data_IF_305193519212
#
_entry.id   IF_305193519212
#
_cell.length_a   1.000
_cell.length_b   1.000
_cell.length_c   1.000
_cell.angle_alpha   90.00
_cell.angle_beta   90.00
_cell.angle_gamma   90.00
#
_symmetry.space_group_name_H-M   'P 1'
#
loop_
_entity.id
_entity.type
_entity.pdbx_description
1 polymer ?
#
# COMPACT_ATOMS: atom_id res chain seq x y z
N UNK A 1 19.76 -19.78 9.22
CA UNK A 1 19.62 -18.49 8.17
C UNK A 1 20.38 -18.40 7.21
N UNK A 2 20.34 -18.03 5.87
CA UNK A 2 20.93 -18.33 5.08
C UNK A 2 21.21 -16.89 4.26
N UNK A 3 21.60 -15.94 5.12
CA UNK A 3 21.98 -14.32 4.83
C UNK A 3 22.88 -14.50 3.90
N UNK A 4 22.77 -13.82 2.50
CA UNK A 4 24.03 -13.66 1.62
C UNK A 4 25.12 -12.40 2.35
N UNK A 5 24.25 -11.58 2.40
CA UNK A 5 25.12 -10.23 2.76
C UNK A 5 24.24 -9.68 4.01
N UNK A 6 24.90 -8.84 4.58
CA UNK A 6 24.13 -8.09 5.69
C UNK A 6 24.82 -6.78 6.45
N UNK A 7 24.23 -6.02 6.64
CA UNK A 7 24.30 -4.73 7.56
C UNK A 7 23.63 -4.82 8.71
N UNK A 8 24.06 -4.22 9.88
CA UNK A 8 22.98 -4.13 10.89
C UNK A 8 24.19 -2.79 11.87
N UNK A 9 23.05 -2.30 12.12
CA UNK A 9 23.94 -1.20 13.53
C UNK A 9 22.46 -0.93 14.20
N UNK A 10 22.85 0.47 15.06
CA UNK A 10 21.91 -0.01 16.77
C UNK A 10 20.42 1.01 15.61
N UNK A 11 20.38 1.33 14.46
CA UNK A 11 19.64 2.16 14.22
C UNK A 11 18.42 1.16 12.91
N UNK A 12 18.97 0.53 12.36
CA UNK A 12 18.81 -0.35 11.14
C UNK A 12 19.94 -1.91 10.97
N UNK A 13 18.69 -2.45 10.23
CA UNK A 13 19.47 -3.70 9.92
C UNK A 13 19.21 -4.04 8.04
N UNK A 14 19.80 -4.22 7.38
CA UNK A 14 20.03 -4.46 5.77
C UNK A 14 20.41 -6.16 5.54
N UNK A 15 19.26 -7.07 4.83
CA UNK A 15 19.42 -8.13 5.04
C UNK A 15 19.64 -8.40 3.02
N UNK A 16 20.46 -8.94 2.62
CA UNK A 16 20.93 -9.46 1.14
C UNK A 16 19.81 -11.06 1.50
N UNK A 17 19.04 -11.25 1.68
CA UNK A 17 18.23 -12.59 2.15
C UNK A 17 16.77 -12.89 1.35
N UNK A 18 16.47 -14.43 1.45
CA UNK A 18 15.00 -14.66 1.35
C UNK A 18 14.30 -14.40 2.64
N UNK A 19 13.05 -13.68 1.88
CA UNK A 19 12.48 -13.04 3.75
C UNK A 19 12.01 -14.33 4.60
N UNK A 20 11.60 -15.30 3.63
CA UNK A 20 11.46 -16.36 4.55
C UNK A 20 12.33 -16.91 5.65
N UNK A 21 13.68 -16.65 5.44
CA UNK A 21 14.54 -16.63 6.28
C UNK A 21 15.32 -15.52 7.34
N UNK A 22 14.44 -14.50 7.12
CA UNK A 22 15.04 -13.49 8.26
C UNK A 22 13.15 -13.32 8.96
N UNK A 23 12.45 -13.24 8.44
CA UNK A 23 11.15 -12.78 8.91
C UNK A 23 10.72 -14.02 10.55
N UNK A 24 10.91 -14.92 10.59
CA UNK A 24 11.27 -16.03 11.45
C UNK A 24 12.21 -15.45 12.42
N UNK A 25 13.08 -14.73 12.87
CA UNK A 25 13.76 -14.60 13.66
C UNK A 25 13.67 -12.49 14.61
N UNK A 26 12.37 -11.91 13.58
CA UNK A 26 11.94 -11.14 13.84
C UNK A 26 11.16 -11.62 15.42
N UNK A 27 10.83 -10.90 16.35
CA UNK A 27 9.90 -11.44 17.31
C UNK A 27 8.88 -11.14 16.91
N UNK A 28 7.29 -11.82 17.95
CA UNK A 28 6.20 -11.64 17.50
C UNK A 28 5.87 -10.11 18.20
N UNK A 29 4.79 -9.53 17.19
CA UNK A 29 4.41 -8.23 17.62
C UNK A 29 5.44 -6.95 17.94
N UNK A 30 6.64 -7.10 17.42
CA UNK A 30 7.62 -6.14 17.21
C UNK A 30 8.03 -4.71 16.00
N UNK A 31 6.87 -5.44 14.96
CA UNK A 31 6.32 -4.37 13.68
C UNK A 31 5.54 -3.23 14.06
N UNK A 32 6.20 -1.95 13.90
CA UNK A 32 4.46 -1.02 13.87
C UNK A 32 4.42 -0.57 12.17
N UNK A 33 5.23 -1.03 11.47
CA UNK A 33 4.62 -1.06 9.75
C UNK A 33 5.73 -1.70 8.77
N UNK A 34 4.79 -2.56 8.28
CA UNK A 34 5.37 -3.04 6.88
C UNK A 34 5.29 -2.64 5.66
N UNK A 35 6.24 -2.27 4.78
CA UNK A 35 5.56 -2.36 3.39
C UNK A 35 6.63 -2.50 2.54
N UNK A 36 5.95 -3.46 1.63
CA UNK A 36 6.26 -4.22 0.83
C UNK A 36 5.62 -4.51 -0.71
N UNK A 37 6.12 -4.98 -1.40
CA UNK A 37 5.37 -5.82 -2.98
C UNK A 37 5.64 -6.85 -3.20
N UNK A 38 4.54 -7.77 -2.97
CA UNK A 38 4.94 -9.09 -3.61
C UNK A 38 5.36 -9.27 -5.30
N UNK A 39 5.82 -10.36 -5.61
CA UNK A 39 6.18 -10.51 -7.42
C UNK A 39 4.59 -10.56 -7.70
N UNK A 40 4.32 -9.93 -8.86
CA UNK A 40 3.11 -9.93 -9.59
C UNK A 40 2.99 -11.31 -10.06
N UNK A 41 2.76 -12.48 -9.37
CA UNK A 41 2.32 -13.75 -9.99
C UNK A 41 2.71 -13.78 -12.06
N UNK A 42 4.15 -14.25 -11.68
CA UNK A 42 4.77 -14.69 -13.15
C UNK A 42 4.32 -13.33 -14.36
N UNK A 43 4.16 -12.17 -13.93
CA UNK A 43 4.66 -11.07 -14.91
C UNK A 43 5.84 -10.76 -15.11
N UNK A 44 7.04 -11.35 -13.50
CA UNK A 44 8.36 -10.94 -14.11
C UNK A 44 8.99 -12.08 -13.43
N UNK A 45 10.31 -12.59 -14.09
CA UNK A 45 11.25 -14.08 -12.89
C UNK A 45 12.18 -12.89 -12.76
N UNK A 46 12.47 -12.67 -11.45
CA UNK A 46 13.17 -12.28 -10.85
C UNK A 46 14.61 -13.04 -10.55
N UNK A 47 14.22 -14.24 -10.22
CA UNK A 47 15.63 -15.11 -9.93
C UNK A 47 15.55 -16.34 -10.76
N UNK A 48 16.28 -17.60 -10.54
CA UNK A 48 16.27 -18.71 -10.93
C UNK A 48 15.71 -19.94 -9.84
N UNK A 49 15.79 -19.11 -8.53
CA UNK A 49 15.32 -20.16 -7.64
C UNK A 49 13.73 -20.41 -7.61
N UNK A 50 13.75 -21.74 -6.90
CA UNK A 50 12.38 -22.51 -7.03
C UNK A 50 11.79 -21.88 -5.67
N UNK A 51 12.39 -20.99 -4.97
CA UNK A 51 11.64 -19.99 -3.63
C UNK A 51 11.26 -18.97 -4.11
N UNK A 52 11.59 -18.57 -5.01
CA UNK A 52 11.13 -17.46 -5.53
C UNK A 52 9.52 -17.51 -6.36
N UNK A 53 8.45 -16.63 -5.56
CA UNK A 53 7.37 -16.72 -6.13
C UNK A 53 7.34 -16.08 -7.63
N UNK A 54 8.20 -15.68 -8.12
CA UNK A 54 7.86 -15.52 -9.47
C UNK A 54 7.95 -16.23 -10.34
N UNK A 55 8.17 -17.60 -9.95
CA UNK A 55 8.38 -19.01 -10.58
C UNK A 55 7.31 -19.70 -10.50
N UNK A 56 6.63 -19.72 -9.87
CA UNK A 56 5.17 -20.66 -9.23
C UNK A 56 4.35 -20.50 -10.65
N UNK A 57 4.57 -22.29 -10.92
CA UNK A 57 3.64 -22.86 -12.17
C UNK A 57 2.05 -21.95 -12.15
N UNK A 58 1.67 -22.38 -11.45
CA UNK A 58 -0.12 -21.61 -11.23
C UNK A 58 -0.44 -20.74 -10.03
N UNK A 59 -1.32 -19.89 -10.56
CA UNK A 59 -1.91 -19.16 -9.50
C UNK A 59 -1.89 -19.47 -8.04
N UNK A 60 -2.89 -20.54 -7.93
CA UNK A 60 -2.85 -21.22 -6.84
C UNK A 60 -1.59 -21.81 -6.08
N UNK A 61 -0.77 -22.06 -6.78
CA UNK A 61 1.00 -21.84 -5.79
C UNK A 61 1.21 -20.68 -5.29
N UNK A 62 0.83 -19.72 -6.19
CA UNK A 62 1.52 -18.54 -5.75
C UNK A 62 0.72 -18.02 -4.95
N UNK A 63 -0.89 -18.17 -4.13
CA UNK A 63 -1.40 -18.01 -3.69
C UNK A 63 -0.59 -18.44 -2.21
N UNK A 64 -1.03 -19.91 -2.42
CA UNK A 64 -0.35 -20.71 -0.99
C UNK A 64 1.17 -20.35 -0.47
N UNK A 65 2.02 -19.98 -1.56
CA UNK A 65 3.24 -19.70 -1.05
C UNK A 65 3.24 -18.07 -0.68
N UNK A 66 2.45 -17.24 -1.03
CA UNK A 66 2.02 -15.87 -0.47
C UNK A 66 1.54 -16.02 0.93
N UNK A 67 0.24 -16.76 1.21
CA UNK A 67 -0.07 -16.67 2.33
C UNK A 67 0.68 -17.16 3.82
N UNK A 68 1.70 -18.09 3.60
CA UNK A 68 3.15 -18.42 4.50
C UNK A 68 3.95 -16.90 4.95
N UNK A 69 3.74 -16.15 3.58
CA UNK A 69 4.93 -14.77 4.19
C UNK A 69 3.36 -13.82 4.85
N UNK A 70 1.99 -14.07 4.30
CA UNK A 70 1.20 -12.89 5.42
C UNK A 70 1.19 -13.77 6.57
N UNK A 71 1.28 -15.01 6.79
CA UNK A 71 1.39 -15.41 8.26
C UNK A 71 2.53 -14.96 9.16
N UNK A 72 3.92 -14.65 8.52
CA UNK A 72 4.60 -14.08 9.07
C UNK A 72 4.53 -12.95 9.31
N UNK A 73 3.89 -11.95 8.63
CA UNK A 73 3.58 -10.44 8.36
C UNK A 73 3.14 -10.04 9.76
N UNK A 74 1.62 -11.49 9.86
CA UNK A 74 1.08 -10.98 10.68
C UNK A 74 1.20 -11.59 11.91
N UNK A 75 2.09 -12.70 12.74
CA UNK A 75 3.04 -12.57 13.65
C UNK A 75 3.92 -11.53 14.04
N UNK A 76 4.46 -11.14 13.12
CA UNK A 76 5.89 -9.66 13.57
C UNK A 76 4.75 -8.63 13.58
N UNK A 77 4.02 -8.32 13.14
CA UNK A 77 3.29 -6.81 13.10
C UNK A 77 2.17 -6.58 14.70
N UNK A 78 2.51 -5.45 15.08
CA UNK A 78 1.83 -4.81 16.19
C UNK A 78 0.25 -4.88 16.23
N UNK A 79 -0.28 -5.53 17.18
CA UNK A 79 -1.65 -4.85 16.93
C UNK A 79 -2.45 -3.66 16.76
N UNK A 80 -2.87 -3.44 16.35
CA UNK A 80 -3.81 -1.77 15.52
C UNK A 80 -2.57 -1.29 14.60
N UNK A 81 -1.32 -2.16 14.45
CA UNK A 81 -0.70 -1.46 13.61
C UNK A 81 -0.85 -1.91 12.07
N UNK A 82 -0.25 -1.09 10.90
CA UNK A 82 -0.31 -0.96 9.39
C UNK A 82 0.61 -2.36 8.84
N UNK A 83 0.28 -2.46 7.76
CA UNK A 83 0.62 -3.29 6.76
C UNK A 83 0.69 -2.68 5.47
N UNK A 84 1.35 -2.01 4.69
CA UNK A 84 1.21 -1.08 3.19
C UNK A 84 1.52 -2.32 2.24
N UNK A 85 0.67 -2.76 1.26
CA UNK A 85 1.02 -3.85 -0.08
C UNK A 85 0.79 -3.25 -1.18
N UNK A 86 2.03 -2.83 -2.34
CA UNK A 86 2.19 -2.67 -3.38
C UNK A 86 1.64 -3.51 -4.08
N UNK A 87 0.47 -3.43 -4.98
CA UNK A 87 0.17 -4.30 -6.18
C UNK A 87 -0.17 -3.66 -6.99
N UNK A 88 -0.68 -4.69 -8.42
CA UNK A 88 -1.66 -4.15 -9.49
C UNK A 88 -2.46 -5.30 -10.30
N UNK A 89 -3.51 -4.94 -10.70
CA UNK A 89 -4.14 -5.84 -11.21
C UNK A 89 -2.97 -6.56 -12.56
N UNK A 90 -3.09 -7.76 -12.79
CA UNK A 90 -2.53 -8.82 -13.64
C UNK A 90 -3.34 -9.09 -14.54
N UNK A 91 -2.97 -8.87 -16.35
CA UNK A 91 -3.27 -9.83 -16.97
C UNK A 91 -2.81 -11.25 -17.09
N UNK A 92 -3.93 -12.19 -17.32
CA UNK A 92 -3.03 -13.55 -17.96
C UNK A 92 -3.50 -13.73 -19.43
N UNK A 93 -3.23 -14.55 -20.21
CA UNK A 93 -2.68 -14.85 -21.47
C UNK A 93 -3.44 -14.20 -22.13
N UNK A 94 -4.91 -13.98 -21.98
CA UNK A 94 -5.98 -14.22 -22.65
C UNK A 94 -6.86 -12.76 -23.12
N UNK A 95 -5.73 -11.66 -21.79
CA UNK A 95 -6.28 -10.26 -21.62
C UNK A 95 -7.28 -10.09 -20.73
N UNK A 96 -7.26 -11.22 -19.99
CA UNK A 96 -8.65 -11.05 -18.86
C UNK A 96 -7.73 -10.26 -17.71
N UNK A 97 -8.73 -9.47 -16.87
CA UNK A 97 -7.79 -9.12 -15.58
C UNK A 97 -8.02 -10.43 -14.70
N UNK A 98 -6.71 -10.89 -13.57
CA UNK A 98 -6.97 -11.56 -12.33
C UNK A 98 -7.11 -10.29 -11.45
N UNK A 99 -8.29 -10.02 -10.72
CA UNK A 99 -8.49 -9.00 -9.46
C UNK A 99 -6.80 -9.52 -8.76
N UNK A 100 -5.60 -9.31 -8.57
CA UNK A 100 -4.91 -9.67 -7.53
C UNK A 100 -4.76 -9.04 -6.49
N UNK A 101 -5.82 -7.52 -6.77
CA UNK A 101 -5.88 -6.79 -5.29
C UNK A 101 -7.02 -7.73 -4.54
N UNK A 102 -7.50 -7.96 -5.04
CA UNK A 102 -8.66 -8.88 -4.50
C UNK A 102 -7.85 -10.29 -3.90
N UNK A 103 -7.42 -10.84 -4.02
CA UNK A 103 -6.56 -12.10 -3.19
C UNK A 103 -5.84 -11.68 -2.19
N UNK A 104 -5.10 -10.80 -2.87
CA UNK A 104 -4.68 -10.05 -1.21
C UNK A 104 -5.25 -9.87 -0.17
N UNK A 105 -6.34 -8.92 -0.36
CA UNK A 105 -7.05 -8.77 0.77
C UNK A 105 -7.79 -9.94 1.25
N UNK A 106 -7.98 -11.05 0.51
CA UNK A 106 -8.81 -12.20 0.88
C UNK A 106 -7.76 -12.54 1.99
N UNK A 107 -6.46 -12.96 1.36
CA UNK A 107 -5.20 -13.81 2.53
C UNK A 107 -5.29 -12.89 3.87
N UNK A 108 -5.04 -11.86 3.77
CA UNK A 108 -4.71 -11.22 4.69
C UNK A 108 -5.90 -10.52 5.65
N UNK A 109 -7.18 -11.27 5.51
CA UNK A 109 -8.38 -10.92 6.22
C UNK A 109 -8.44 -12.06 6.96
N UNK A 110 -7.81 -13.08 6.41
CA UNK A 110 -7.72 -14.50 6.89
C UNK A 110 -6.56 -14.45 8.17
N UNK A 111 -5.60 -13.63 8.23
CA UNK A 111 -4.50 -13.74 9.06
C UNK A 111 -4.64 -12.34 9.55
N UNK A 112 -5.75 -12.15 9.94
CA UNK A 112 -6.31 -11.15 10.98
C UNK A 112 -6.15 -10.05 10.75
N UNK A 113 -5.77 -9.52 9.43
CA UNK A 113 -6.10 -8.16 8.87
C UNK A 113 -7.71 -7.69 9.04
N UNK A 114 -7.66 -6.33 9.10
CA UNK A 114 -8.33 -5.43 8.37
C UNK A 114 -8.16 -4.33 8.06
N UNK A 115 -8.80 -4.92 5.84
CA UNK A 115 -8.81 -4.39 5.22
C UNK A 115 -8.92 -2.14 5.56
N UNK A 116 -8.35 -1.13 5.47
CA UNK A 116 -8.47 -0.33 5.85
C UNK A 116 -9.12 1.15 4.64
N UNK A 117 -8.48 0.58 3.57
CA UNK A 117 -8.39 1.75 2.11
C UNK A 117 -7.10 1.25 1.48
N UNK A 118 -7.55 1.47 -0.16
CA UNK A 118 -6.55 1.98 -1.40
C UNK A 118 -5.73 2.91 -1.63
N UNK A 119 -4.72 3.18 -1.92
CA UNK A 119 -3.92 4.37 -2.78
C UNK A 119 -3.81 3.98 -4.19
N UNK A 120 -4.13 4.95 -5.22
CA UNK A 120 -4.04 4.53 -6.43
C UNK A 120 -2.89 5.53 -6.90
N UNK A 121 -1.91 4.77 -7.08
CA UNK A 121 -0.95 5.10 -8.03
C UNK A 121 -0.80 5.54 -9.45
N UNK A 122 -0.83 6.66 -9.80
CA UNK A 122 -1.38 6.56 -11.53
C UNK A 122 -0.06 6.41 -11.73
N UNK A 123 -0.06 5.73 -13.16
CA UNK A 123 0.95 5.39 -14.04
C UNK A 123 0.46 6.06 -15.71
N UNK A 124 1.98 6.03 -16.52
CA UNK A 124 1.78 6.83 -17.90
C UNK A 124 1.52 5.18 -18.22
N UNK A 125 0.25 5.67 -19.32
CA UNK A 125 -0.09 4.32 -20.48
C UNK A 125 1.07 3.81 -21.11
N UNK A 126 2.06 4.65 -21.70
CA UNK A 126 2.86 4.53 -22.57
C UNK A 126 3.51 3.40 -22.06
N UNK A 127 4.37 3.51 -20.81
CA UNK A 127 5.08 2.83 -20.30
C UNK A 127 5.12 1.68 -19.39
N UNK A 128 3.59 1.66 -19.61
CA UNK A 128 2.48 0.72 -18.93
C UNK A 128 2.68 -0.66 -20.43
N UNK A 129 2.23 0.36 -21.69
CA UNK A 129 2.77 -0.81 -22.63
C UNK A 129 3.81 -1.05 -23.21
N UNK A 130 4.99 -0.55 -22.69
CA UNK A 130 6.40 -1.01 -23.01
C UNK A 130 7.29 -1.86 -22.33
N UNK A 131 6.34 -1.93 -21.03
CA UNK A 131 6.90 -2.72 -19.87
C UNK A 131 6.34 -4.10 -19.70
N UNK A 132 4.84 -4.16 -20.03
CA UNK A 132 4.13 -4.87 -19.46
C UNK A 132 3.60 -5.97 -21.22
N UNK A 133 3.61 -5.43 -22.32
CA UNK A 133 3.56 -5.44 -23.85
C UNK A 133 1.92 -5.93 -23.70
N UNK A 134 1.44 -4.93 -23.16
CA UNK A 134 -0.23 -5.82 -22.78
C UNK A 134 -0.77 -5.39 -24.48
N UNK A 135 -1.46 -6.12 -24.87
CA UNK A 135 -2.10 -5.98 -26.49
C UNK A 135 -2.91 -5.21 -26.10
N UNK A 136 -3.65 -4.66 -25.52
CA UNK A 136 -4.71 -3.44 -25.07
C UNK A 136 -4.55 -2.04 -25.51
N UNK A 137 -3.35 -2.21 -25.12
CA UNK A 137 -2.62 -0.36 -25.18
C UNK A 137 -1.68 -0.51 -26.93
N UNK A 138 -2.13 -1.88 -27.93
CA UNK A 138 -1.34 -1.70 -28.86
C UNK A 138 -2.39 -0.67 -29.43
N UNK A 139 -1.53 0.31 -30.50
CA UNK A 139 -1.79 0.82 -31.79
C UNK A 139 -3.04 0.02 -32.67
N UNK A 140 -2.33 -1.35 -33.04
CA UNK A 140 -3.32 -2.29 -33.61
C UNK A 140 -4.18 -2.93 -32.83
N UNK A 141 -4.36 -2.76 -32.07
CA UNK A 141 -6.27 -2.98 -31.31
C UNK A 141 -7.26 -1.71 -31.38
N UNK A 142 -6.64 -0.44 -31.56
CA UNK A 142 -7.36 0.41 -31.82
C UNK A 142 -7.77 0.92 -32.80
N UNK A 143 -6.89 0.27 -34.06
CA UNK A 143 -7.57 0.58 -35.40
C UNK A 143 -8.15 -0.47 -35.97
N UNK A 144 -7.70 -1.81 -35.47
CA UNK A 144 -8.27 -3.25 -35.68
C UNK A 144 -9.44 -3.29 -34.99
N UNK A 145 -9.93 -3.48 -33.81
CA UNK A 145 -10.78 -3.81 -32.76
C UNK A 145 -10.78 -2.79 -31.09
N UNK A 146 -11.34 -1.56 -31.70
CA UNK A 146 -11.37 -1.28 -29.79
C UNK A 146 -12.00 -1.58 -29.37
N UNK A 147 -12.76 -2.52 -29.07
CA UNK A 147 -13.29 -3.47 -27.70
C UNK A 147 -12.60 -4.52 -27.44
N UNK A 148 -11.68 -4.29 -27.71
CA UNK A 148 -10.19 -5.01 -27.08
C UNK A 148 -9.00 -4.11 -26.31
N UNK A 149 -9.72 -2.99 -26.71
CA UNK A 149 -8.86 -1.58 -25.49
C UNK A 149 -9.40 -1.37 -24.12
N UNK A 150 -8.61 -0.81 -23.59
CA UNK A 150 -8.85 -0.46 -21.97
C UNK A 150 -7.37 0.26 -21.63
N UNK A 151 -7.99 1.19 -20.68
CA UNK A 151 -6.89 1.87 -19.86
C UNK A 151 -5.75 1.27 -19.33
N UNK A 152 -4.76 2.23 -19.50
CA UNK A 152 -3.62 1.41 -18.24
C UNK A 152 -4.09 1.14 -16.76
N UNK A 153 -3.79 0.33 -16.51
CA UNK A 153 -4.14 0.18 -14.75
C UNK A 153 -2.99 0.77 -13.85
N UNK A 154 -3.98 1.27 -12.91
CA UNK A 154 -2.99 1.79 -12.15
C UNK A 154 -2.06 0.54 -10.99
N UNK A 155 -1.51 1.44 -10.51
CA UNK A 155 -0.90 0.20 -9.01
C UNK A 155 -1.74 0.79 -7.78
N UNK A 156 -1.94 0.26 -6.90
CA UNK A 156 -2.46 0.30 -5.75
C UNK A 156 -0.91 -0.19 -4.66
N UNK A 157 -1.89 0.73 -3.39
CA UNK A 157 -1.06 0.92 -2.24
C UNK A 157 -2.11 0.29 -1.43
N UNK A 158 -2.39 -1.03 -1.03
CA UNK A 158 -2.97 -1.61 0.05
C UNK A 158 -2.95 -1.56 1.30
N UNK A 159 -4.00 -0.52 2.12
CA UNK A 159 -3.44 -0.45 3.60
C UNK A 159 -4.42 -1.47 4.30
N UNK A 160 -3.88 -2.27 5.26
CA UNK A 160 -4.24 -2.83 6.36
C UNK A 160 -4.03 -2.75 7.40
N UNK A 161 -4.67 -2.98 8.54
CA UNK A 161 -4.70 -2.81 9.92
C UNK A 161 -4.95 -4.44 10.57
N UNK A 162 -3.61 -4.69 11.38
CA UNK A 162 -3.70 -5.70 12.47
C UNK A 162 -4.94 -5.99 13.51
N UNK A 163 -5.74 -6.73 13.10
CA UNK A 163 -6.60 -6.36 14.95
C UNK A 163 -6.08 -6.33 15.90
N UNK A 164 -7.09 -5.84 16.93
CA UNK A 164 -6.78 -5.78 18.38
C UNK A 164 -6.04 -4.06 18.79
N UNK A 165 -6.34 -3.35 19.16
CA UNK A 165 -5.28 -2.11 19.94
C UNK A 165 -3.91 -1.89 20.07
N UNK A 166 -3.65 -0.71 19.66
CA UNK A 166 -2.26 0.13 19.81
C UNK A 166 -2.01 0.61 21.42
N UNK A 167 -1.40 -0.44 21.69
CA UNK A 167 -0.62 0.08 22.94
C UNK A 167 -0.62 1.66 23.31
N UNK A 168 0.65 1.65 22.02
CA UNK A 168 1.73 2.86 21.86
C UNK A 168 1.23 3.45 20.43
N UNK A 169 0.65 4.76 20.67
CA UNK A 169 -0.24 5.83 19.85
C UNK A 169 0.97 6.34 19.11
N UNK A 170 1.35 6.06 17.77
CA UNK A 170 2.31 7.22 17.16
C UNK A 170 1.40 8.48 16.70
N UNK A 171 2.03 9.81 17.77
CA UNK A 171 1.60 11.21 17.41
C UNK A 171 2.91 11.57 16.62
N UNK A 172 2.09 12.61 15.91
CA UNK A 172 3.12 13.19 14.74
C UNK A 172 3.79 14.51 15.76
N UNK A 173 4.92 14.99 15.44
CA UNK A 173 5.46 15.74 16.55
C UNK A 173 5.63 17.36 16.31
N UNK A 174 5.49 17.46 14.70
CA UNK A 174 5.26 18.60 13.66
C UNK A 174 4.26 19.24 14.20
N UNK A 175 3.13 18.87 14.63
CA UNK A 175 1.92 19.15 14.07
C UNK A 175 1.02 19.20 12.74
N UNK A 176 -0.33 19.71 13.30
CA UNK A 176 -1.30 20.04 11.44
C UNK A 176 -0.36 20.56 10.53
N UNK A 177 -0.18 21.48 11.02
CA UNK A 177 1.10 22.76 10.21
C UNK A 177 2.21 22.30 9.30
N UNK A 178 2.89 21.45 9.66
CA UNK A 178 3.63 20.87 9.25
C UNK A 178 3.70 19.49 8.97
N UNK A 179 2.22 18.93 8.93
CA UNK A 179 2.05 17.51 8.40
C UNK A 179 2.90 17.32 7.02
N UNK A 180 3.55 17.01 6.32
CA UNK A 180 3.67 16.21 5.12
C UNK A 180 2.61 15.76 4.34
N UNK A 181 1.94 16.17 3.51
CA UNK A 181 0.58 15.86 2.35
C UNK A 181 1.60 15.40 1.03
N UNK A 182 0.80 14.47 0.16
CA UNK A 182 1.64 13.74 -0.77
C UNK A 182 1.45 14.91 -1.92
N UNK A 183 2.53 15.23 -2.57
CA UNK A 183 1.98 16.11 -3.39
C UNK A 183 3.19 17.72 -3.45
N UNK A 184 3.50 18.19 -4.79
CA UNK A 184 4.23 19.54 -4.49
C UNK A 184 3.90 20.68 -3.85
N UNK A 185 2.77 20.47 -3.17
CA UNK A 185 1.88 21.97 -2.51
C UNK A 185 1.02 21.28 -1.09
N UNK A 186 1.35 21.51 -0.46
CA UNK A 186 0.45 20.94 1.18
C UNK A 186 -1.07 21.61 0.89
N UNK A 187 -2.02 20.39 0.59
CA UNK A 187 -3.38 20.66 0.81
C UNK A 187 -3.83 21.04 1.90
N UNK A 188 -3.22 21.86 3.92
CA UNK A 188 -3.89 22.61 3.98
C UNK A 188 -3.70 24.68 3.70
N UNK A 189 -2.46 24.77 3.09
CA UNK A 189 -2.82 25.70 2.95
C UNK A 189 -3.94 26.19 1.74
N UNK A 190 -4.28 25.41 0.93
CA UNK A 190 -5.43 25.68 -0.05
C UNK A 190 -6.97 25.30 0.78
N UNK A 191 -6.98 24.54 1.63
CA UNK A 191 -7.74 24.39 2.62
C UNK A 191 -7.78 25.66 3.87
N UNK A 192 -6.81 26.37 4.14
CA UNK A 192 -6.93 27.49 4.59
C UNK A 192 -7.24 28.65 4.35
N UNK A 193 -6.83 28.53 2.80
CA UNK A 193 -7.25 29.44 1.61
C UNK A 193 -9.06 29.75 1.42
N UNK A 194 -9.19 28.29 1.68
CA UNK A 194 -10.95 28.00 1.16
C UNK A 194 -11.46 28.66 2.60
N UNK A 195 -11.09 28.75 3.76
CA UNK A 195 -11.81 28.49 4.69
C UNK A 195 -11.64 30.04 4.83
N UNK A 196 -10.76 30.40 4.72
CA UNK A 196 -10.61 32.41 5.26
C UNK A 196 -11.54 33.14 4.15
N UNK A 197 -11.29 32.36 2.94
CA UNK A 197 -12.22 33.14 1.81
C UNK A 197 -13.72 33.17 1.93
N UNK A 198 -14.68 32.96 2.84
CA UNK A 198 -15.72 32.26 3.38
C UNK A 198 -15.93 33.61 4.77
N UNK A 199 -16.89 34.96 4.04
CA UNK A 199 -16.76 35.40 4.74
C UNK A 199 -17.38 35.17 6.15
N UNK A 200 -18.06 34.15 6.17
CA UNK A 200 -18.43 33.65 7.47
C UNK A 200 -17.94 32.99 8.13
N UNK A 201 -16.88 32.97 7.99
CA UNK A 201 -15.87 31.90 8.94
C UNK A 201 -14.86 32.88 9.09
N UNK A 202 -14.66 32.97 11.23
CA UNK A 202 -12.96 33.85 11.61
C UNK A 202 -12.05 33.51 10.53
N UNK A 203 -11.18 34.15 10.57
CA UNK A 203 -9.85 34.17 9.85
C UNK A 203 -8.53 33.73 10.72
N UNK A 204 -8.41 32.66 10.01
CA UNK A 204 -6.99 31.69 10.72
C UNK A 204 -5.99 31.44 10.31
N UNK A 205 -4.62 31.50 10.70
CA UNK A 205 -3.09 31.74 9.78
C UNK A 205 -3.01 30.47 10.36
N UNK A 206 -3.48 29.75 10.61
CA UNK A 206 -3.28 28.18 11.19
C UNK A 206 -4.29 27.34 11.21
N UNK A 207 -3.30 25.85 10.97
CA UNK A 207 -4.26 25.03 10.90
C UNK A 207 -4.66 24.40 12.88
N UNK A 208 -3.57 24.40 13.57
CA UNK A 208 -3.94 24.20 14.83
C UNK A 208 -5.37 26.16 15.29
N UNK A 209 -4.54 27.19 14.84
CA UNK A 209 -6.58 27.69 15.34
C UNK A 209 -7.25 27.26 14.72
N UNK A 210 -7.47 26.72 13.37
CA UNK A 210 -8.65 26.43 12.90
C UNK A 210 -9.35 25.10 14.05
N UNK A 211 -7.96 24.42 14.13
CA UNK A 211 -8.51 22.92 14.80
C UNK A 211 -8.85 23.15 16.23
N UNK A 212 -8.71 24.63 16.88
CA UNK A 212 -8.56 24.95 18.32
C UNK A 212 -10.26 25.86 17.96
N UNK A 213 -9.92 26.33 17.00
CA UNK A 213 -11.65 26.90 16.34
C UNK A 213 -13.03 25.60 16.44
N UNK A 214 -12.76 25.11 15.92
CA UNK A 214 -13.60 23.86 15.31
C UNK A 214 -13.85 23.03 16.15
N UNK A 215 -12.59 22.58 17.62
CA UNK A 215 -13.19 21.87 19.01
C UNK A 215 -14.14 23.10 19.53
N UNK A 216 -13.34 24.02 19.83
CA UNK A 216 -14.10 24.91 21.12
C UNK A 216 -15.62 25.12 20.32
N UNK A 217 -15.76 25.68 19.02
CA UNK A 217 -17.14 25.58 18.29
C UNK A 217 -18.12 24.68 18.68
N UNK A 218 -17.87 23.22 18.29
CA UNK A 218 -18.14 22.29 18.00
C UNK A 218 -18.26 20.89 19.66
N UNK A 219 -17.95 21.81 20.14
CA UNK A 219 -17.88 21.07 21.73
C UNK A 219 -19.72 20.31 21.90
N UNK A 220 -19.96 19.38 21.74
CA UNK A 220 -21.51 19.44 21.90
C UNK A 220 -22.20 18.51 20.93
N UNK A 221 -21.68 18.68 19.65
CA UNK A 221 -21.67 17.51 18.40
C UNK A 221 -21.13 16.25 18.70
N UNK A 222 -21.55 15.77 19.96
CA UNK A 222 -20.88 14.35 19.63
C UNK A 222 -21.99 13.14 18.50
N UNK A 223 -20.50 13.17 18.06
CA UNK A 223 -20.62 12.02 16.71
C UNK A 223 -21.77 12.02 15.69
N UNK A 224 -21.23 12.15 14.25
CA UNK A 224 -22.68 12.01 13.01
C UNK A 224 -22.08 10.38 12.38
N UNK A 225 -21.11 9.75 13.13
CA UNK A 225 -20.72 8.50 12.31
C UNK A 225 -20.38 7.06 13.62
#
# INVERSE_FOLDING_TARGET
MHVKDQIVTDDYAIYNSDCMEVLPTIPDNSVGLSVYSPPFAGLYQYSSSDRDFSNCESREQFLTQYEFLVAEIARVTKPGRITAVHCTDVFDNSCNLWDFPHEIIAIHARHGFQYRCRQLVRKEPLKVRMRTMVKSLMHKCVIEDMTQCFSAMPDYVLIFTKKGESEDPVRHDLGLTEFPYFGEQPVLPAFLQAWNNDENNPHVETCDQLWDFLTTTYEGHTDPY
#
